data_IF_283368112675
#
_entry.id   IF_283368112675
#
_cell.length_a   1.000
_cell.length_b   1.000
_cell.length_c   1.000
_cell.angle_alpha   90.00
_cell.angle_beta   90.00
_cell.angle_gamma   90.00
#
_symmetry.space_group_name_H-M   'P 1'
#
loop_
_entity.id
_entity.type
_entity.pdbx_description
1 polymer ?
#
# COMPACT_ATOMS: atom_id res chain seq x y z
N UNK A 1 -13.70 1.94 -21.38
CA UNK A 1 -13.44 0.90 -20.60
C UNK A 1 -12.89 -0.26 -20.85
N UNK A 2 -12.99 -1.05 -22.52
CA UNK A 2 -12.20 -1.79 -22.92
C UNK A 2 -10.83 -1.80 -22.47
N UNK A 3 -10.01 -1.03 -22.85
CA UNK A 3 -8.65 -0.71 -22.63
C UNK A 3 -8.43 -1.15 -20.84
N UNK A 4 -9.14 -0.72 -20.51
CA UNK A 4 -8.50 -0.87 -18.80
C UNK A 4 -9.38 -2.50 -18.38
N UNK A 5 -10.17 -2.52 -18.76
CA UNK A 5 -10.92 -4.27 -18.16
C UNK A 5 -9.50 -4.89 -18.83
N UNK A 6 -9.13 -5.31 -20.49
CA UNK A 6 -7.92 -5.57 -20.80
C UNK A 6 -6.64 -5.49 -20.49
N UNK A 7 -6.23 -4.65 -19.13
CA UNK A 7 -5.09 -4.39 -19.11
C UNK A 7 -4.07 -3.59 -19.83
N UNK A 8 -4.65 -2.73 -20.96
CA UNK A 8 -3.86 -2.10 -22.07
C UNK A 8 -3.53 -1.10 -20.92
N UNK A 9 -4.26 -0.34 -20.05
CA UNK A 9 -4.12 0.40 -19.12
C UNK A 9 -4.05 0.43 -17.78
N UNK A 10 -3.38 1.06 -16.83
CA UNK A 10 -3.63 0.24 -15.66
C UNK A 10 -4.60 1.45 -14.68
N UNK A 11 -5.85 0.77 -14.13
CA UNK A 11 -6.89 1.39 -13.15
C UNK A 11 -6.03 1.92 -11.99
N UNK A 12 -6.35 2.89 -11.01
CA UNK A 12 -6.06 3.57 -9.67
C UNK A 12 -7.14 3.55 -9.30
N UNK A 13 -7.77 2.53 -8.06
CA UNK A 13 -8.54 2.58 -7.41
C UNK A 13 -8.16 3.24 -5.76
N UNK A 14 -8.63 3.94 -5.67
CA UNK A 14 -8.18 4.58 -4.11
C UNK A 14 -9.20 3.91 -3.50
N UNK A 15 -8.51 3.62 -2.08
CA UNK A 15 -8.87 2.86 -1.07
C UNK A 15 -8.12 2.39 -0.15
N UNK A 16 -8.80 2.64 0.70
CA UNK A 16 -7.67 2.58 2.66
C UNK A 16 -7.96 1.68 3.57
N UNK A 17 -8.86 0.63 3.62
CA UNK A 17 -9.48 -0.32 4.22
C UNK A 17 -9.53 -1.59 3.81
N UNK A 18 -9.06 -2.81 4.71
CA UNK A 18 -8.41 -3.71 4.14
C UNK A 18 -9.95 -4.77 3.23
N UNK A 19 -10.86 -4.42 4.25
CA UNK A 19 -11.99 -5.12 3.05
C UNK A 19 -13.03 -4.66 2.14
N UNK A 20 -12.62 -3.55 1.75
CA UNK A 20 -12.58 -2.86 0.18
C UNK A 20 -11.60 -3.56 -0.52
N UNK A 21 -9.92 -3.41 0.09
CA UNK A 21 -8.55 -3.66 -0.75
C UNK A 21 -9.12 -5.33 -1.17
N UNK A 22 -9.47 -6.15 -0.10
CA UNK A 22 -9.47 -7.50 -0.15
C UNK A 22 -11.02 -7.97 -1.44
N UNK A 23 -11.73 -7.15 -1.06
CA UNK A 23 -12.67 -7.15 -2.38
C UNK A 23 -12.22 -6.81 -3.72
N UNK A 24 -11.31 -5.94 -3.36
CA UNK A 24 -10.22 -5.69 -5.11
C UNK A 24 -10.09 -7.03 -5.80
N UNK A 25 -9.03 -7.41 -4.26
CA UNK A 25 -8.53 -8.36 -4.53
C UNK A 25 -9.09 -9.79 -5.29
N UNK A 26 -10.56 -9.81 -4.86
CA UNK A 26 -11.38 -10.99 -4.85
C UNK A 26 -11.99 -10.72 -6.55
N UNK A 27 -12.49 -9.37 -6.79
CA UNK A 27 -12.93 -8.96 -8.54
C UNK A 27 -11.92 -8.54 -9.09
N UNK A 28 -10.66 -8.77 -9.26
CA UNK A 28 -9.11 -9.00 -9.76
C UNK A 28 -9.04 -10.40 -10.17
N UNK A 29 -8.90 -11.11 -9.47
CA UNK A 29 -9.28 -12.83 -9.20
C UNK A 29 -9.90 -13.17 -9.84
N UNK A 30 -11.04 -12.87 -9.48
CA UNK A 30 -12.46 -13.93 -10.32
C UNK A 30 -13.34 -13.10 -11.44
N UNK A 31 -12.85 -12.25 -12.02
CA UNK A 31 -13.67 -11.49 -12.80
C UNK A 31 -12.56 -11.04 -13.53
N UNK A 32 -11.77 -10.34 -13.20
CA UNK A 32 -10.59 -9.28 -14.21
C UNK A 32 -9.30 -9.63 -14.38
N UNK A 33 -8.75 -10.78 -14.42
CA UNK A 33 -7.32 -11.10 -14.20
C UNK A 33 -6.43 -10.46 -14.90
N UNK A 34 -7.21 -10.39 -16.25
CA UNK A 34 -5.88 -9.27 -17.00
C UNK A 34 -5.66 -7.97 -16.57
N UNK A 35 -6.61 -7.57 -15.97
CA UNK A 35 -6.45 -6.22 -16.15
C UNK A 35 -5.89 -5.54 -14.44
N UNK A 36 -5.21 -4.63 -14.83
CA UNK A 36 -3.54 -3.77 -14.28
C UNK A 36 -4.24 -3.01 -12.82
N UNK A 37 -5.12 -3.26 -11.83
CA UNK A 37 -5.19 -2.84 -10.65
C UNK A 37 -4.09 -2.51 -9.83
N UNK A 38 -3.97 -0.71 -9.64
CA UNK A 38 -3.18 0.08 -8.67
C UNK A 38 -3.58 0.35 -7.57
N UNK A 39 -3.41 -0.02 -6.56
CA UNK A 39 -4.06 0.84 -5.31
C UNK A 39 -3.36 2.29 -4.88
N UNK A 40 -4.29 3.28 -4.87
CA UNK A 40 -4.06 4.37 -4.17
C UNK A 40 -4.15 4.51 -2.75
N UNK A 41 -3.56 4.92 -1.58
CA UNK A 41 -4.02 5.07 -0.60
C UNK A 41 -3.37 3.73 0.09
N UNK A 42 -4.10 2.86 0.93
CA UNK A 42 -3.61 1.60 1.51
C UNK A 42 -3.53 1.53 2.39
N UNK A 43 -4.00 2.78 3.34
CA UNK A 43 -3.58 2.52 4.62
C UNK A 43 -3.84 1.05 5.14
N UNK A 44 -3.99 0.46 5.21
CA UNK A 44 -4.62 -0.74 5.91
C UNK A 44 -3.85 -1.47 4.88
N UNK A 45 -3.74 -1.65 3.81
CA UNK A 45 -3.36 -2.23 2.69
C UNK A 45 -2.27 -3.46 3.04
N UNK A 46 -1.31 -3.05 4.22
CA UNK A 46 -0.40 -3.69 4.77
C UNK A 46 -1.08 -5.29 5.41
N UNK A 47 -2.14 -5.26 5.69
CA UNK A 47 -3.16 -6.34 6.30
C UNK A 47 -3.29 -7.23 5.27
N UNK A 48 -3.31 -7.08 4.15
CA UNK A 48 -3.16 -7.83 3.05
C UNK A 48 -2.40 -8.25 1.74
N UNK A 49 -1.29 -7.76 2.21
CA UNK A 49 -0.20 -7.31 1.42
C UNK A 49 0.16 -8.73 0.86
N UNK A 50 0.30 -10.23 1.51
CA UNK A 50 0.07 -11.35 0.60
C UNK A 50 -0.78 -11.80 -0.43
N UNK A 51 -2.04 -11.13 -0.73
CA UNK A 51 -3.05 -11.11 -1.13
C UNK A 51 -2.54 -10.36 -2.42
N UNK A 52 -1.65 -9.50 -1.97
CA UNK A 52 -1.57 -8.20 -3.26
C UNK A 52 -0.46 -8.21 -3.64
N UNK A 53 -0.03 -9.43 -3.22
CA UNK A 53 1.70 -9.65 -4.29
C UNK A 53 1.43 -11.10 -4.61
N UNK A 54 0.60 -11.73 -4.63
CA UNK A 54 0.00 -12.81 -5.16
C UNK A 54 -0.55 -12.69 -6.41
N UNK A 55 -1.02 -11.41 -6.56
CA UNK A 55 -1.58 -11.03 -7.97
C UNK A 55 -0.90 -9.72 -8.31
N UNK A 56 -0.14 -9.15 -8.08
CA UNK A 56 0.63 -8.63 -8.53
C UNK A 56 0.18 -6.98 -8.56
N UNK A 57 -0.53 -6.50 -7.80
CA UNK A 57 -0.88 -5.30 -7.30
C UNK A 57 -0.11 -4.69 -6.25
N UNK A 58 0.37 -3.68 -7.26
CA UNK A 58 1.23 -2.15 -6.70
C UNK A 58 0.11 -1.37 -5.74
N UNK A 59 1.15 -0.81 -4.77
CA UNK A 59 0.28 0.01 -3.94
C UNK A 59 1.16 1.53 -3.81
N UNK A 60 0.36 2.67 -4.21
CA UNK A 60 1.08 4.03 -4.19
C UNK A 60 0.58 4.35 -2.45
N UNK A 61 1.52 4.16 -1.68
CA UNK A 61 1.25 4.11 -0.28
C UNK A 61 0.77 5.72 -0.05
N UNK A 62 -0.32 5.92 0.46
CA UNK A 62 -0.67 7.76 1.46
C UNK A 62 -1.68 7.72 2.32
N UNK A 63 -1.61 7.98 3.54
CA UNK A 63 -0.45 8.96 4.07
C UNK A 63 0.95 7.37 4.17
N UNK A 64 2.20 8.07 3.78
CA UNK A 64 3.35 6.93 4.03
C UNK A 64 3.31 6.59 5.20
N UNK A 65 3.23 7.95 6.58
CA UNK A 65 3.49 7.18 8.07
C UNK A 65 1.71 7.18 8.56
N UNK A 66 1.33 6.84 9.33
CA UNK A 66 0.10 6.81 10.00
C UNK A 66 -0.04 7.85 10.68
N UNK A 67 -1.16 8.38 10.11
CA UNK A 67 -1.97 9.51 10.36
C UNK A 67 -3.54 9.57 10.36
N UNK A 68 -4.18 8.91 10.96
CA UNK A 68 -5.31 8.28 10.99
C UNK A 68 -6.30 9.46 11.01
N UNK A 69 -7.35 9.97 9.74
CA UNK A 69 -7.99 10.78 10.15
C UNK A 69 -9.67 10.21 9.80
N UNK A 70 -9.78 9.26 9.74
CA UNK A 70 -10.81 8.47 8.57
C UNK A 70 -11.06 7.08 9.86
N UNK A 71 -12.37 6.42 9.65
CA UNK A 71 -12.61 4.98 10.39
C UNK A 71 -11.97 4.02 9.21
N UNK A 72 -12.12 4.47 8.12
CA UNK A 72 -11.26 3.63 7.25
C UNK A 72 -9.68 3.14 7.29
N UNK A 73 -9.38 3.73 8.15
CA UNK A 73 -7.56 3.93 8.58
C UNK A 73 -7.53 3.81 9.72
N UNK A 74 -8.33 3.31 10.48
CA UNK A 74 -8.13 2.78 12.46
C UNK A 74 -7.08 1.94 12.74
N UNK A 75 -6.47 0.91 11.61
CA UNK A 75 -5.53 0.14 11.75
C UNK A 75 -4.51 0.48 11.39
N UNK A 76 -4.16 1.41 10.93
CA UNK A 76 -3.09 2.16 10.30
C UNK A 76 -1.51 1.58 11.22
N UNK A 77 -0.60 1.06 10.70
CA UNK A 77 0.78 1.00 11.21
C UNK A 77 1.64 2.24 12.10
N UNK A 78 1.39 2.43 12.99
CA UNK A 78 1.99 3.46 13.51
C UNK A 78 3.99 3.29 13.05
N UNK A 79 4.28 2.74 12.93
CA UNK A 79 6.09 2.63 12.93
C UNK A 79 6.85 2.84 14.44
N UNK A 80 7.99 2.96 14.49
CA UNK A 80 8.96 3.38 15.45
C UNK A 80 7.92 4.62 16.53
N UNK A 81 8.09 4.53 18.01
CA UNK A 81 8.69 3.30 19.09
C UNK A 81 7.27 2.10 19.30
N UNK A 82 6.26 2.57 19.02
CA UNK A 82 4.92 1.42 18.92
C UNK A 82 5.14 0.46 18.45
N UNK A 83 5.68 0.56 17.12
CA UNK A 83 5.00 -0.70 16.54
C UNK A 83 6.79 -0.99 15.34
N UNK A 84 6.73 -2.43 15.52
CA UNK A 84 8.07 -2.84 14.60
C UNK A 84 7.85 -2.64 12.91
N UNK A 85 8.17 -1.82 12.61
CA UNK A 85 7.81 -0.95 11.26
C UNK A 85 6.45 -0.57 10.89
N UNK A 86 6.48 0.08 9.57
CA UNK A 86 5.06 0.86 9.09
C UNK A 86 4.65 -0.43 7.99
N UNK A 87 3.65 0.51 7.48
CA UNK A 87 2.76 -0.95 6.39
C UNK A 87 3.64 -0.70 5.29
N UNK A 88 4.36 0.30 4.74
CA UNK A 88 5.30 0.43 3.66
C UNK A 88 6.27 -0.64 4.33
N UNK A 89 7.38 -0.94 5.13
CA UNK A 89 8.24 -2.16 5.39
C UNK A 89 7.23 -3.57 5.46
N UNK A 90 6.09 -3.65 6.17
CA UNK A 90 5.46 -4.50 5.64
C UNK A 90 4.91 -5.43 4.15
N UNK A 91 4.01 -4.37 3.42
CA UNK A 91 4.45 -4.30 1.53
C UNK A 91 5.37 -5.06 1.29
N UNK A 92 6.59 -4.05 2.02
CA UNK A 92 7.46 -3.95 0.96
C UNK A 92 8.50 -5.66 1.02
N UNK A 93 8.27 -6.11 2.18
CA UNK A 93 8.61 -7.73 2.85
C UNK A 93 7.97 -8.65 1.91
N UNK A 94 6.48 -8.63 2.03
CA UNK A 94 5.90 -9.63 0.77
C UNK A 94 6.00 -9.71 -0.73
N UNK A 95 7.09 -8.80 -0.87
CA UNK A 95 7.10 -7.97 -2.25
C UNK A 95 6.04 -7.12 -3.21
N UNK A 96 5.42 -6.40 -2.33
CA UNK A 96 4.48 -5.66 -3.27
C UNK A 96 5.35 -4.65 -3.52
N UNK A 97 5.32 -4.64 -5.11
CA UNK A 97 5.78 -2.97 -5.73
C UNK A 97 5.03 -1.86 -4.89
N UNK A 98 5.84 -0.85 -3.77
CA UNK A 98 5.41 0.86 -3.44
C UNK A 98 5.76 1.77 -4.26
N UNK A 99 4.72 2.57 -3.84
CA UNK A 99 5.14 3.76 -4.56
C UNK A 99 5.04 4.82 -3.16
N UNK A 100 5.45 5.93 -3.05
CA UNK A 100 5.05 7.23 -2.23
C UNK A 100 4.47 7.52 -2.26
N UNK A 101 3.72 7.57 -1.39
CA UNK A 101 2.52 9.40 -2.31
C UNK A 101 2.43 10.21 -1.08
N UNK A 102 1.78 11.11 -1.76
CA UNK A 102 1.15 12.20 -0.99
C UNK A 102 -0.40 12.74 -1.37
N UNK A 103 -1.19 13.30 -0.06
CA UNK A 103 -2.42 13.60 -0.60
C UNK A 103 -2.19 15.56 -1.00
N UNK A 104 -1.39 15.73 -0.92
CA UNK A 104 -1.60 17.10 -1.11
C UNK A 104 0.44 17.87 -1.44
N UNK A 105 -0.39 18.50 -2.75
CA UNK A 105 0.59 18.47 -3.65
C UNK A 105 2.02 19.59 -2.76
N UNK A 106 1.53 20.54 -1.32
CA UNK A 106 2.22 21.36 -0.93
C UNK A 106 3.33 20.40 0.57
N UNK A 107 2.93 18.92 -0.05
CA UNK A 107 4.04 17.74 0.66
C UNK A 107 4.76 17.01 -0.77
N UNK A 108 4.98 17.78 -1.48
CA UNK A 108 5.48 17.15 -2.33
C UNK A 108 7.55 17.02 -1.88
N UNK A 109 7.72 17.97 -1.75
CA UNK A 109 8.66 18.77 -1.62
C UNK A 109 9.52 17.38 0.11
N UNK A 110 8.06 16.41 0.43
CA UNK A 110 8.68 16.19 1.88
C UNK A 110 8.85 14.36 1.64
N UNK A 111 8.39 14.06 0.15
CA UNK A 111 8.59 12.55 -0.53
C UNK A 111 9.97 12.00 -0.40
N UNK A 112 10.90 12.83 -0.83
CA UNK A 112 12.18 12.09 -0.29
C UNK A 112 12.82 11.91 1.04
N UNK A 113 12.11 12.82 1.71
CA UNK A 113 12.52 12.60 3.43
C UNK A 113 11.52 11.67 3.92
N UNK A 114 10.24 11.62 3.39
CA UNK A 114 9.47 10.12 3.93
C UNK A 114 9.88 8.73 3.01
N UNK A 115 10.65 8.84 1.83
CA UNK A 115 11.15 7.44 1.63
C UNK A 115 12.80 7.36 2.06
N UNK A 116 13.57 8.52 2.93
CA UNK A 116 14.62 8.70 3.31
C UNK A 116 14.59 7.71 4.84
N UNK A 117 13.56 8.42 5.64
CA UNK A 117 12.71 8.01 7.01
C UNK A 117 12.71 6.38 6.73
N UNK A 118 11.68 5.91 6.11
CA UNK A 118 11.36 4.65 5.71
C UNK A 118 12.65 3.78 5.32
N UNK A 119 13.60 4.14 4.35
CA UNK A 119 14.90 3.57 4.18
C UNK A 119 15.58 3.39 5.54
N UNK A 120 15.73 4.19 6.59
CA UNK A 120 16.81 4.32 7.29
C UNK A 120 15.70 3.58 8.81
N UNK A 121 14.39 3.50 8.66
CA UNK A 121 13.65 2.62 9.74
C UNK A 121 13.29 1.63 9.65
N UNK A 122 13.89 1.33 8.26
CA UNK A 122 13.67 -0.42 7.78
C UNK A 122 14.06 -1.50 9.02
N UNK A 123 13.09 -2.47 9.59
CA UNK A 123 14.07 -3.41 10.39
C UNK A 123 14.97 -4.22 9.33
N UNK A 124 15.82 -4.33 10.39
CA UNK A 124 17.18 -5.78 9.44
C UNK A 124 16.18 -6.87 9.70
N UNK A 125 16.51 -7.69 8.33
CA UNK A 125 15.97 -9.08 7.78
C UNK A 125 15.89 -9.65 9.23
N UNK A 126 16.69 -9.57 10.33
CA UNK A 126 16.60 -10.52 11.09
C UNK A 126 15.84 -9.92 12.66
N UNK A 127 15.47 -9.17 12.45
CA UNK A 127 14.65 -8.60 13.52
C UNK A 127 13.28 -8.88 13.34
N UNK A 128 12.41 -9.09 12.65
CA UNK A 128 11.24 -9.80 11.93
C UNK A 128 10.61 -10.96 11.62
N UNK A 129 11.98 -11.66 12.72
CA UNK A 129 11.60 -13.49 12.68
C UNK A 129 10.82 -13.52 13.48
N UNK A 130 10.14 -13.01 14.49
CA UNK A 130 9.80 -12.85 15.68
C UNK A 130 8.36 -12.43 15.48
#
# INVERSE_FOLDING_TARGET
YGKAANGEIPIIITAHNKDEIASIVVLKRDHFPQARFVIQGGTEAYLVASHLAALDIPVVLQPVLCTPSRFDSIHCLTGAPLTNGTAAHVLHRYGVQLGVGIYDDGLARNLAWDAGWLAATSPSAAALED
#
